data_IF_920122220720
#
_entry.id   IF_920122220720
#
_cell.length_a   1.000
_cell.length_b   1.000
_cell.length_c   1.000
_cell.angle_alpha   90.00
_cell.angle_beta   90.00
_cell.angle_gamma   90.00
#
_symmetry.space_group_name_H-M   'P 1'
#
loop_
_entity.id
_entity.type
_entity.pdbx_description
1 polymer ?
#
# COMPACT_ATOMS: atom_id res chain seq x y z
N UNK A 1 -8.00 -3.43 0.36
CA UNK A 1 -8.81 -3.43 1.91
C UNK A 1 -8.07 -3.97 3.25
N UNK A 2 -7.52 -3.26 3.90
CA UNK A 2 -6.21 -3.85 5.20
C UNK A 2 -7.15 -4.18 5.91
N UNK A 3 -8.41 -3.76 5.90
CA UNK A 3 -9.31 -3.74 7.19
C UNK A 3 -9.24 -2.36 8.26
N UNK A 4 -8.80 -1.60 7.85
CA UNK A 4 -8.43 -0.05 8.38
C UNK A 4 -8.95 0.94 7.27
N UNK A 5 -9.43 2.03 7.96
CA UNK A 5 -9.97 2.95 7.62
C UNK A 5 -9.63 3.57 6.30
N UNK A 6 -8.91 3.66 5.44
CA UNK A 6 -8.40 4.89 4.76
C UNK A 6 -8.38 3.98 3.41
N UNK A 7 -8.24 2.67 3.28
CA UNK A 7 -8.72 1.90 2.31
C UNK A 7 -10.03 1.53 2.37
N UNK A 8 -11.12 1.59 3.42
CA UNK A 8 -12.41 1.50 3.68
C UNK A 8 -12.73 2.13 2.86
N UNK A 9 -12.58 3.55 3.29
CA UNK A 9 -12.99 4.90 3.16
C UNK A 9 -13.02 4.74 1.12
N UNK A 10 -11.41 4.51 0.82
CA UNK A 10 -11.18 4.65 -0.64
C UNK A 10 -12.18 3.52 -1.50
N UNK A 11 -12.33 2.57 -1.05
CA UNK A 11 -13.14 1.87 -1.71
C UNK A 11 -14.92 2.24 -1.47
N UNK A 12 -15.46 2.77 -0.55
CA UNK A 12 -16.50 3.13 -0.30
C UNK A 12 -16.85 4.50 -1.33
N UNK A 13 -15.62 5.58 -1.76
CA UNK A 13 -15.64 6.39 -1.94
C UNK A 13 -15.99 6.51 -3.44
N UNK A 14 -15.12 5.38 -3.81
CA UNK A 14 -14.65 4.92 -5.47
C UNK A 14 -16.83 4.13 -6.00
N UNK A 15 -16.58 3.34 -4.87
CA UNK A 15 -18.34 2.17 -5.21
C UNK A 15 -19.18 3.71 -5.53
N UNK A 16 -19.28 4.81 -4.48
CA UNK A 16 -20.11 6.04 -4.79
C UNK A 16 -19.80 6.29 -5.98
N UNK A 17 -18.68 6.70 -6.39
CA UNK A 17 -18.37 7.31 -7.57
C UNK A 17 -18.97 6.70 -8.80
N UNK A 18 -19.42 5.79 -8.83
CA UNK A 18 -19.71 4.94 -9.88
C UNK A 18 -18.51 4.14 -10.44
N UNK A 19 -17.17 3.80 -9.84
CA UNK A 19 -16.63 2.95 -10.09
C UNK A 19 -16.64 1.36 -10.47
N UNK A 20 -16.43 1.05 -11.46
CA UNK A 20 -16.12 -1.14 -11.09
C UNK A 20 -15.04 -0.92 -10.30
N UNK A 21 -15.38 -1.86 -8.89
CA UNK A 21 -14.24 -2.06 -8.23
C UNK A 21 -14.39 -2.98 -7.75
N UNK A 22 -13.28 -4.06 -7.41
CA UNK A 22 -13.25 -5.06 -6.46
C UNK A 22 -12.17 -4.95 -5.43
N UNK A 23 -11.99 -5.67 -4.59
CA UNK A 23 -11.61 -5.31 -3.14
C UNK A 23 -10.75 -6.21 -2.94
N UNK A 24 -9.28 -6.39 -2.68
CA UNK A 24 -8.17 -7.41 -2.04
C UNK A 24 -7.95 -7.09 -0.72
N UNK A 25 -8.45 -8.20 -0.01
CA UNK A 25 -7.55 -8.28 1.19
C UNK A 25 -6.75 -9.35 1.22
N UNK A 26 -5.31 -8.86 1.52
CA UNK A 26 -4.08 -9.55 2.68
C UNK A 26 -4.08 -10.10 3.72
N UNK A 27 -4.38 -11.39 3.78
CA UNK A 27 -4.25 -12.04 5.36
C UNK A 27 -2.55 -11.93 5.53
N UNK A 28 -2.09 -11.19 6.59
CA UNK A 28 -0.62 -11.79 6.95
C UNK A 28 -0.32 -13.04 7.31
N UNK A 29 -0.67 -13.65 7.98
CA UNK A 29 -0.86 -14.47 9.06
C UNK A 29 -0.54 -14.08 10.92
N UNK A 30 -0.51 -12.86 11.04
CA UNK A 30 0.26 -12.37 12.06
C UNK A 30 -1.08 -12.51 13.14
N UNK A 31 -1.18 -14.13 14.14
CA UNK A 31 -1.86 -14.31 14.99
C UNK A 31 -3.65 -13.71 15.02
N UNK A 32 -4.41 -13.63 15.71
CA UNK A 32 -5.37 -12.54 16.11
C UNK A 32 -5.83 -11.52 15.29
N UNK A 33 -4.57 -10.54 15.19
CA UNK A 33 -4.62 -9.14 14.24
C UNK A 33 -4.56 -9.30 13.01
N UNK A 34 -4.17 -10.59 12.12
CA UNK A 34 -5.22 -11.01 10.79
C UNK A 34 -6.05 -10.98 10.50
N UNK A 35 -6.71 -12.08 11.55
CA UNK A 35 -7.82 -12.60 11.79
C UNK A 35 -8.70 -11.90 11.75
N UNK A 36 -8.63 -10.52 12.92
CA UNK A 36 -9.34 -9.26 13.00
C UNK A 36 -9.80 -8.67 11.96
N UNK A 37 -8.37 -8.11 11.04
CA UNK A 37 -8.38 -7.45 9.83
C UNK A 37 -8.89 -7.91 9.12
N UNK A 38 -9.22 -9.41 8.57
CA UNK A 38 -9.86 -9.73 7.63
C UNK A 38 -11.30 -9.73 7.80
N UNK A 39 -11.60 -10.18 9.32
CA UNK A 39 -13.36 -9.79 9.33
C UNK A 39 -13.59 -8.43 8.83
N UNK A 40 -12.86 -7.36 9.25
CA UNK A 40 -13.14 -5.88 9.54
C UNK A 40 -13.03 -5.86 7.73
N UNK A 41 -12.84 -6.35 7.08
CA UNK A 41 -12.66 -6.23 5.51
C UNK A 41 -13.41 -6.78 4.79
N UNK A 42 -14.03 -8.07 5.41
CA UNK A 42 -15.09 -8.82 4.72
C UNK A 42 -16.22 -7.48 5.23
N UNK A 43 -16.52 -6.97 6.80
CA UNK A 43 -17.67 -6.58 6.64
C UNK A 43 -17.99 -4.92 6.27
N UNK A 44 -16.92 -4.50 5.97
CA UNK A 44 -16.71 -3.38 5.07
C UNK A 44 -16.85 -3.42 3.82
N UNK A 45 -16.56 -4.33 2.59
CA UNK A 45 -16.83 -4.44 1.72
C UNK A 45 -18.17 -5.07 1.66
N UNK A 46 -18.82 -5.78 2.60
CA UNK A 46 -20.27 -5.90 2.49
C UNK A 46 -20.96 -4.67 2.45
N UNK A 47 -20.52 -3.95 3.24
CA UNK A 47 -21.55 -2.22 3.61
C UNK A 47 -21.30 -1.76 1.78
N UNK A 48 -20.08 -1.82 1.67
CA UNK A 48 -19.76 -0.82 0.42
C UNK A 48 -20.53 -1.59 -0.72
N UNK A 49 -21.15 -2.68 -0.80
CA UNK A 49 -20.98 -3.77 -2.10
C UNK A 49 -20.33 -3.79 -3.28
N UNK A 50 -18.93 -4.11 -2.98
CA UNK A 50 -17.95 -4.41 -4.05
C UNK A 50 -17.72 -6.08 -3.43
N UNK A 51 -17.34 -7.10 -4.82
CA UNK A 51 -16.48 -8.47 -4.21
C UNK A 51 -15.46 -8.43 -3.54
N UNK A 52 -15.01 -8.99 -2.43
CA UNK A 52 -14.27 -9.03 -2.28
C UNK A 52 -13.19 -10.56 -2.22
N UNK A 53 -11.92 -9.97 -2.52
CA UNK A 53 -11.31 -11.21 -2.93
C UNK A 53 -9.52 -11.30 -1.50
N UNK A 54 -9.27 -12.85 -0.85
CA UNK A 54 -8.62 -12.69 -0.07
C UNK A 54 -7.28 -13.69 -0.22
N UNK A 55 -6.51 -13.15 -0.52
CA UNK A 55 -5.20 -13.68 0.02
C UNK A 55 -4.63 -14.27 1.14
N UNK A 56 -4.79 -15.22 1.73
CA UNK A 56 -3.73 -15.97 3.11
C UNK A 56 -2.45 -16.43 2.84
N UNK A 57 -1.41 -15.45 3.20
CA UNK A 57 0.03 -15.39 3.12
C UNK A 57 1.10 -16.43 3.65
N UNK A 58 0.27 -17.03 4.94
CA UNK A 58 0.68 -18.50 5.31
C UNK A 58 0.29 -19.79 4.33
N UNK A 59 -1.06 -19.30 4.20
CA UNK A 59 -1.34 -20.59 3.59
C UNK A 59 -0.77 -20.59 1.91
N UNK A 60 -0.47 -19.43 1.51
CA UNK A 60 0.49 -19.56 0.26
C UNK A 60 1.69 -19.91 0.33
N UNK A 61 2.53 -19.33 1.50
CA UNK A 61 3.89 -19.46 1.28
C UNK A 61 4.28 -20.26 2.55
N UNK A 62 3.43 -20.62 3.45
CA UNK A 62 3.91 -21.49 4.50
C UNK A 62 4.02 -20.89 5.89
N UNK A 63 4.70 -19.39 5.61
CA UNK A 63 4.94 -18.69 6.80
C UNK A 63 4.18 -17.65 7.05
N UNK A 64 3.51 -16.83 7.95
CA UNK A 64 3.28 -15.47 8.13
C UNK A 64 4.26 -14.75 8.02
N UNK A 65 3.92 -13.22 8.31
CA UNK A 65 4.72 -12.43 8.34
C UNK A 65 4.88 -12.56 9.80
N UNK A 66 5.91 -12.28 10.23
CA UNK A 66 6.70 -12.64 11.77
C UNK A 66 7.28 -13.92 11.95
N UNK A 67 7.04 -14.81 11.48
CA UNK A 67 7.41 -16.43 11.17
C UNK A 67 8.78 -16.58 10.76
N UNK A 68 8.77 -16.23 9.15
CA UNK A 68 9.98 -16.43 9.22
C UNK A 68 11.76 -16.24 9.40
N UNK A 69 12.51 -17.20 9.70
CA UNK A 69 13.94 -16.67 10.95
C UNK A 69 14.67 -15.93 9.32
N UNK A 70 14.80 -14.78 10.13
CA UNK A 70 15.52 -13.34 9.32
C UNK A 70 16.35 -12.76 9.73
N UNK A 71 17.12 -11.95 9.58
CA UNK A 71 17.79 -10.76 9.88
C UNK A 71 16.79 -9.33 10.05
N UNK A 72 16.31 -9.74 8.43
CA UNK A 72 15.12 -8.71 8.16
C UNK A 72 14.46 -8.30 8.76
N UNK A 73 14.16 -6.80 9.03
CA UNK A 73 13.36 -6.38 9.94
C UNK A 73 11.56 -6.75 9.00
N UNK A 74 10.87 -6.82 9.98
CA UNK A 74 9.49 -8.13 9.78
C UNK A 74 8.64 -6.52 8.84
N UNK A 75 8.91 -5.38 8.78
CA UNK A 75 7.99 -4.65 8.48
C UNK A 75 8.36 -4.31 7.20
N UNK A 76 10.13 -4.50 7.02
CA UNK A 76 10.07 -4.37 5.29
C UNK A 76 10.03 -5.19 4.53
N UNK A 77 10.09 -6.84 4.96
CA UNK A 77 9.72 -7.98 4.35
C UNK A 77 8.39 -7.96 3.98
N UNK A 78 7.34 -7.62 4.89
CA UNK A 78 5.73 -7.26 5.04
C UNK A 78 5.78 -6.49 4.13
N UNK A 79 6.11 -5.03 4.00
CA UNK A 79 6.12 -4.14 2.43
C UNK A 79 6.32 -4.31 1.49
N UNK A 80 7.22 -5.48 1.42
CA UNK A 80 7.95 -6.52 -0.15
C UNK A 80 6.62 -7.44 -0.34
N UNK A 81 6.16 -8.43 0.85
CA UNK A 81 5.15 -9.39 0.45
C UNK A 81 3.53 -8.44 0.08
N UNK A 82 2.95 -7.77 0.46
CA UNK A 82 1.75 -6.82 0.30
C UNK A 82 2.18 -5.78 -1.34
N UNK A 83 3.16 -5.87 -1.52
CA UNK A 83 3.43 -4.83 -2.94
C UNK A 83 3.71 -5.50 -3.68
N UNK A 84 4.24 -7.03 -3.50
CA UNK A 84 4.01 -8.12 -4.75
C UNK A 84 3.12 -8.51 -5.31
N UNK A 85 1.53 -9.05 -4.18
CA UNK A 85 0.89 -9.93 -4.22
C UNK A 85 -0.34 -8.91 -4.68
N UNK A 86 -0.50 -7.79 -4.57
CA UNK A 86 -1.87 -6.87 -4.94
C UNK A 86 -1.19 -6.71 -6.11
N UNK A 87 0.08 -6.46 -6.89
CA UNK A 87 0.52 -6.01 -8.17
C UNK A 87 0.22 -7.36 -8.83
N UNK A 88 0.73 -9.00 -8.60
CA UNK A 88 1.08 -9.68 -9.70
C UNK A 88 -1.00 -10.13 -9.50
N UNK A 89 -1.69 -10.45 -8.22
CA UNK A 89 -3.51 -10.07 -8.57
C UNK A 89 -3.79 -9.35 -9.26
N UNK A 90 -3.59 -8.04 -8.94
CA UNK A 90 -4.35 -7.31 -10.43
C UNK A 90 -3.32 -7.61 -11.63
N UNK A 91 -2.49 -8.11 -11.54
CA UNK A 91 -2.26 -8.41 -13.40
C UNK A 91 -2.81 -9.67 -13.95
N UNK A 92 -2.48 -10.63 -12.73
CA UNK A 92 -3.40 -12.24 -13.23
C UNK A 92 -4.80 -12.16 -13.22
N UNK A 93 -5.53 -11.36 -13.00
CA UNK A 93 -7.12 -10.71 -13.29
C UNK A 93 -7.34 -9.80 -13.89
N UNK A 94 -6.28 -9.19 -14.71
CA UNK A 94 -6.46 -8.77 -15.94
C UNK A 94 -7.08 -6.73 -15.47
N UNK A 95 -7.16 -6.43 -14.21
CA UNK A 95 -7.01 -5.01 -13.13
C UNK A 95 -6.11 -4.23 -14.04
N UNK A 96 -7.42 -2.86 -14.45
CA UNK A 96 -6.25 -1.71 -15.46
C UNK A 96 -5.89 -0.90 -14.47
N UNK A 97 -5.98 -1.16 -12.77
CA UNK A 97 -5.74 0.07 -11.60
C UNK A 97 -5.54 -0.78 -10.43
N UNK A 98 -4.32 -0.44 -9.77
CA UNK A 98 -4.52 -0.68 -7.93
C UNK A 98 -4.75 0.67 -7.45
N UNK A 99 -5.97 0.86 -6.58
CA UNK A 99 -6.21 1.89 -5.74
C UNK A 99 -5.86 1.56 -4.30
N UNK A 100 -5.07 2.54 -3.83
CA UNK A 100 -4.77 2.41 -2.31
C UNK A 100 -5.41 3.42 -1.44
N UNK A 101 -5.52 3.46 0.10
CA UNK A 101 -5.90 4.63 0.57
C UNK A 101 -5.00 5.35 1.09
N UNK A 102 -3.31 5.55 0.67
CA UNK A 102 -2.81 6.66 1.05
C UNK A 102 -3.29 8.00 0.87
N UNK A 103 -3.10 8.81 2.17
CA UNK A 103 -4.15 9.99 2.55
C UNK A 103 -3.36 11.06 2.42
N UNK A 104 -3.05 12.08 2.37
CA UNK A 104 -2.27 13.42 2.77
C UNK A 104 -1.35 13.14 4.04
N UNK A 105 -1.28 12.96 5.11
CA UNK A 105 -0.75 12.67 5.98
C UNK A 105 0.15 11.68 5.74
N UNK A 106 -0.19 10.35 5.45
CA UNK A 106 0.90 9.48 4.93
C UNK A 106 1.85 9.86 3.60
N UNK A 107 1.38 10.68 2.36
CA UNK A 107 2.43 11.60 1.77
C UNK A 107 3.23 12.64 2.64
N UNK A 108 2.43 13.37 3.14
CA UNK A 108 3.44 14.23 4.15
C UNK A 108 4.58 13.62 4.76
N UNK A 109 3.94 12.50 5.72
CA UNK A 109 5.15 11.96 6.51
C UNK A 109 6.07 11.01 5.82
N UNK A 110 5.82 10.81 4.67
CA UNK A 110 6.78 10.16 3.62
C UNK A 110 8.00 11.11 2.83
N UNK A 111 7.24 12.19 2.67
CA UNK A 111 7.93 12.80 1.59
C UNK A 111 8.75 13.83 2.77
N UNK A 112 8.42 14.28 3.92
CA UNK A 112 9.48 14.78 5.05
C UNK A 112 10.17 13.68 5.69
N UNK A 113 10.28 12.42 5.85
CA UNK A 113 10.93 11.78 6.47
C UNK A 113 12.05 11.07 5.45
N UNK A 114 11.42 11.20 3.62
CA UNK A 114 12.55 10.85 3.04
C UNK A 114 13.57 12.50 2.60
N UNK A 115 12.95 13.38 2.80
CA UNK A 115 13.86 14.76 2.51
C UNK A 115 14.86 14.56 4.05
N UNK A 116 14.65 14.27 5.23
CA UNK A 116 15.39 14.34 6.19
C UNK A 116 16.24 13.62 6.17
N UNK A 117 16.16 12.00 5.39
CA UNK A 117 17.41 11.15 5.25
C UNK A 117 17.93 11.52 3.50
N UNK A 118 17.96 12.59 3.06
CA UNK A 118 18.26 12.57 1.79
C UNK A 118 17.93 11.31 0.88
N UNK A 119 17.11 11.16 0.57
CA UNK A 119 16.41 9.47 0.07
C UNK A 119 15.79 10.14 -1.18
N UNK A 120 16.92 10.54 -2.36
CA UNK A 120 16.45 11.06 -3.49
C UNK A 120 15.69 10.45 -4.50
N UNK A 121 16.15 8.76 -4.47
CA UNK A 121 15.41 8.03 -5.13
C UNK A 121 13.83 7.70 -4.92
N UNK A 122 13.24 7.59 -3.35
CA UNK A 122 12.49 7.63 -3.29
C UNK A 122 11.31 8.75 -3.36
N UNK A 123 12.13 9.60 -3.46
CA UNK A 123 11.31 11.34 -3.66
C UNK A 123 11.36 11.53 -5.33
N UNK A 124 11.89 10.68 -5.90
CA UNK A 124 11.64 10.86 -7.46
C UNK A 124 10.48 10.02 -7.86
N UNK A 125 10.19 9.38 -6.98
CA UNK A 125 9.39 7.85 -7.49
C UNK A 125 8.07 7.71 -7.23
N UNK A 126 7.69 8.93 -5.68
CA UNK A 126 6.49 9.19 -4.80
C UNK A 126 5.46 10.36 -5.79
N UNK A 127 3.97 10.47 -5.62
CA UNK A 127 3.45 10.87 -6.54
C UNK A 127 1.67 10.03 -5.97
N UNK A 128 0.83 11.02 -6.90
CA UNK A 128 -0.74 10.26 -6.86
C UNK A 128 -0.98 9.22 -7.89
N UNK A 129 0.02 9.12 -8.82
CA UNK A 129 0.05 8.06 -9.91
C UNK A 129 1.24 7.72 -9.90
N UNK A 130 1.18 6.24 -9.95
CA UNK A 130 2.54 5.37 -10.66
C UNK A 130 1.97 4.80 -11.62
N UNK A 131 2.43 5.15 -13.06
CA UNK A 131 1.90 4.70 -14.45
C UNK A 131 2.36 3.43 -14.46
N UNK A 132 1.54 2.58 -15.17
CA UNK A 132 2.06 1.07 -15.90
C UNK A 132 3.24 0.92 -16.71
N UNK A 133 4.22 0.04 -16.43
CA UNK A 133 5.27 -0.11 -16.91
C UNK A 133 5.72 -1.59 -17.18
N UNK A 134 6.93 -2.12 -17.83
CA UNK A 134 7.16 -3.15 -18.26
C UNK A 134 5.79 -4.16 -18.46
N UNK A 135 5.52 -3.72 -20.19
CA UNK A 135 4.65 -4.23 -20.44
C UNK A 135 2.99 -4.74 -19.91
N UNK A 136 3.08 -3.59 -18.83
CA UNK A 136 1.60 -3.77 -18.36
C UNK A 136 1.76 -4.95 -16.51
N UNK A 137 2.89 -5.57 -16.67
CA UNK A 137 3.41 -6.48 -15.06
C UNK A 137 3.46 -5.56 -14.22
N UNK A 138 3.79 -4.29 -14.18
CA UNK A 138 3.42 -3.13 -13.05
C UNK A 138 2.23 -2.60 -13.59
N UNK A 139 1.21 -2.86 -12.72
CA UNK A 139 -0.07 -2.53 -12.92
C UNK A 139 -0.41 -0.70 -12.46
N UNK A 140 -1.01 -0.30 -13.14
CA UNK A 140 -1.15 1.35 -12.90
C UNK A 140 -1.59 1.64 -11.34
N UNK A 141 -1.30 2.55 -10.53
CA UNK A 141 -1.18 2.71 -8.97
C UNK A 141 -1.28 3.76 -9.46
N UNK A 142 -2.67 4.45 -8.13
CA UNK A 142 -3.19 5.59 -7.62
C UNK A 142 -3.85 5.45 -6.12
N UNK A 143 -3.29 7.31 -5.70
CA UNK A 143 -4.02 7.25 -4.61
C UNK A 143 -5.29 8.38 -4.54
N UNK A 144 -6.77 8.00 -4.52
CA UNK A 144 -7.63 9.01 -4.61
C UNK A 144 -7.84 9.89 -3.62
N UNK A 145 -7.16 9.25 -1.69
CA UNK A 145 -7.21 10.32 -0.92
C UNK A 145 -6.04 11.31 -0.96
N UNK A 146 -5.55 11.37 -1.92
CA UNK A 146 -3.92 12.02 -1.83
C UNK A 146 -3.91 13.44 -1.27
N UNK A 147 -5.10 14.22 -1.32
CA UNK A 147 -5.08 16.00 -1.05
C UNK A 147 -6.05 15.57 0.45
N UNK A 148 -6.39 14.70 0.79
CA UNK A 148 -7.62 14.57 1.91
C UNK A 148 -7.13 13.95 3.27
N UNK A 149 -7.22 15.01 4.77
CA UNK A 149 -6.39 14.54 5.44
C UNK A 149 -6.70 13.01 6.29
N UNK A 150 -6.14 12.53 6.96
CA UNK A 150 -6.41 11.25 7.73
C UNK A 150 -7.74 12.02 8.85
N UNK A 151 -7.50 12.76 9.48
CA UNK A 151 -8.78 13.73 10.22
C UNK A 151 -9.92 13.67 9.34
N UNK A 152 -10.01 13.95 8.05
CA UNK A 152 -11.30 13.77 7.41
C UNK A 152 -11.98 12.47 7.12
N UNK A 153 -10.68 11.55 6.70
CA UNK A 153 -10.38 10.20 6.19
C UNK A 153 -11.70 9.23 7.71
N UNK A 154 -11.38 10.28 8.39
CA UNK A 154 -11.89 9.14 10.24
C UNK A 154 -13.12 10.05 10.17
N UNK A 155 -13.22 11.60 9.79
CA UNK A 155 -14.42 11.62 10.29
C UNK A 155 -15.69 11.04 9.28
N UNK A 156 -15.19 10.68 8.04
CA UNK A 156 -16.10 10.39 6.65
C UNK A 156 -16.19 8.69 7.23
N UNK A 157 -15.25 7.72 7.86
CA UNK A 157 -15.66 6.66 7.94
C UNK A 157 -16.74 6.80 8.83
N UNK A 158 -16.70 7.51 9.91
CA UNK A 158 -17.46 7.53 11.42
C UNK A 158 -19.06 7.87 10.61
N UNK A 159 -18.87 9.02 9.52
CA UNK A 159 -20.54 9.72 9.01
C UNK A 159 -21.05 8.28 7.90
N UNK A 160 -20.57 7.71 7.94
CA UNK A 160 -20.66 6.34 6.80
C UNK A 160 -21.22 5.21 7.72
N UNK A 161 -20.91 5.20 9.13
CA UNK A 161 -20.84 4.07 10.00
C UNK A 161 -19.69 2.77 9.31
N UNK A 162 -18.49 3.21 8.50
CA UNK A 162 -17.71 2.42 8.67
C UNK A 162 -16.69 2.11 9.40
N UNK A 163 -16.85 0.92 9.95
CA UNK A 163 -16.16 0.12 11.33
C UNK A 163 -15.18 -0.63 10.74
N UNK A 164 -14.31 0.11 11.23
CA UNK A 164 -12.63 -0.51 11.05
C UNK A 164 -11.60 -0.88 12.48
N UNK A 165 -10.79 -1.36 12.10
CA UNK A 165 -9.63 -1.86 12.90
C UNK A 165 -8.91 -0.80 13.96
N UNK A 166 -8.77 -0.68 15.12
CA UNK A 166 -8.14 0.74 15.42
C UNK A 166 -6.84 0.00 15.93
N UNK A 167 -6.67 -1.42 16.52
CA UNK A 167 -5.80 -2.04 16.40
C UNK A 167 -4.34 -1.88 16.22
N UNK A 168 -3.12 -1.23 16.54
CA UNK A 168 -2.32 -0.89 15.64
C UNK A 168 -1.47 -2.58 15.55
N UNK A 169 -0.66 -2.88 14.04
CA UNK A 169 0.34 -3.97 14.12
C UNK A 169 1.24 -4.12 15.41
N UNK A 170 1.22 -5.55 15.83
CA UNK A 170 2.60 -5.97 16.91
C UNK A 170 3.91 -5.59 16.44
N UNK A 171 3.91 -5.29 15.21
CA UNK A 171 5.41 -4.99 14.97
C UNK A 171 5.50 -3.36 14.08
N UNK A 172 4.57 -2.78 14.97
CA UNK A 172 4.60 -1.27 14.39
C UNK A 172 5.60 -0.70 15.25
N UNK A 173 5.79 -1.38 16.49
CA UNK A 173 6.43 -0.31 17.40
C UNK A 173 7.53 0.43 17.12
N UNK A 174 7.72 1.50 16.97
CA UNK A 174 8.97 2.36 16.89
C UNK A 174 8.89 2.87 15.26
N UNK A 175 7.56 2.99 15.03
CA UNK A 175 7.56 3.79 13.06
C UNK A 175 7.61 5.19 13.39
N UNK A 176 8.93 5.02 13.25
CA UNK A 176 9.06 6.77 12.44
C UNK A 176 7.73 7.46 11.85
N UNK A 177 7.27 6.88 10.84
CA UNK A 177 6.11 7.61 10.14
C UNK A 177 4.76 8.27 11.36
N UNK A 178 4.77 7.56 12.35
CA UNK A 178 4.07 8.38 13.52
C UNK A 178 4.77 9.55 14.12
N UNK A 179 6.16 9.37 14.70
CA UNK A 179 6.74 10.66 14.80
C UNK A 179 6.50 12.09 13.74
N UNK A 180 7.12 11.63 12.49
CA UNK A 180 6.40 12.61 11.51
C UNK A 180 5.39 13.29 11.19
N UNK A 181 4.31 12.38 11.52
CA UNK A 181 2.47 12.69 11.57
C UNK A 181 2.65 13.74 12.52
N UNK A 182 2.50 13.19 13.93
CA UNK A 182 2.98 14.18 15.18
C UNK A 182 3.49 15.79 14.41
N UNK A 183 4.61 15.37 14.19
CA UNK A 183 5.56 16.69 14.08
C UNK A 183 4.37 17.58 13.02
N UNK A 184 4.31 17.41 11.58
CA UNK A 184 3.23 17.66 11.16
C UNK A 184 2.07 17.98 11.66
N UNK A 185 1.67 17.47 12.32
CA UNK A 185 -0.24 18.11 12.60
C UNK A 185 0.49 19.10 13.63
N UNK A 186 1.51 19.64 14.19
CA UNK A 186 1.79 20.17 15.19
C UNK A 186 1.61 22.12 14.50
N UNK A 187 2.77 21.37 13.13
CA UNK A 187 2.63 22.59 12.00
C UNK A 187 1.65 22.83 11.80
N UNK A 188 0.78 22.05 11.43
CA UNK A 188 -0.70 22.14 10.58
C UNK A 188 -1.79 22.77 11.47
N UNK A 189 -1.53 22.41 12.56
CA UNK A 189 -2.29 23.07 14.00
C UNK A 189 -2.15 24.67 13.91
N UNK A 190 -0.67 25.26 14.00
CA UNK A 190 -0.22 26.55 14.20
C UNK A 190 -0.79 27.31 13.06
N UNK A 191 -0.38 26.92 11.60
CA UNK A 191 -0.03 27.31 10.53
C UNK A 191 -1.22 26.17 9.59
N UNK A 192 -2.44 26.45 9.55
CA UNK A 192 -3.37 25.64 8.32
C UNK A 192 -3.01 25.28 6.95
N UNK A 193 -3.08 24.37 6.22
CA UNK A 193 -2.69 23.85 4.79
C UNK A 193 -1.04 23.93 4.35
N UNK A 194 -0.38 23.71 5.71
CA UNK A 194 0.94 23.33 5.76
C UNK A 194 1.28 21.95 5.17
N UNK A 195 0.28 20.83 5.46
CA UNK A 195 0.77 19.81 4.72
C UNK A 195 0.10 19.62 3.15
N UNK A 196 -0.70 20.09 2.76
CA UNK A 196 -1.09 20.34 1.60
C UNK A 196 -0.52 21.25 0.68
N UNK A 197 0.62 22.37 1.25
CA UNK A 197 1.21 22.91 0.57
C UNK A 197 2.77 22.28 0.44
N UNK A 198 2.76 21.73 1.58
CA UNK A 198 3.83 20.72 1.32
C UNK A 198 3.88 19.93 0.13
N UNK A 199 3.10 19.07 0.24
CA UNK A 199 2.70 17.84 -1.07
C UNK A 199 2.50 18.39 -1.90
N UNK A 200 1.89 19.65 -2.60
CA UNK A 200 1.63 19.99 -3.25
C UNK A 200 2.61 20.96 -4.26
N UNK A 201 3.79 21.18 -3.04
CA UNK A 201 5.08 21.97 -3.29
C UNK A 201 5.72 21.16 -4.13
N UNK A 202 6.36 20.52 -3.40
CA UNK A 202 6.79 19.13 -3.64
C UNK A 202 6.67 18.51 -5.14
N UNK A 203 5.31 18.07 -5.19
CA UNK A 203 4.91 17.90 -6.62
C UNK A 203 5.43 18.85 -7.82
N UNK A 204 5.53 20.06 -8.10
CA UNK A 204 6.16 20.80 -8.53
C UNK A 204 7.33 21.35 -8.98
N UNK A 205 8.22 20.23 -8.22
CA UNK A 205 9.83 20.67 -8.04
C UNK A 205 10.33 18.83 -7.86
N UNK A 206 9.26 17.68 -8.11
CA UNK A 206 9.62 16.58 -8.04
C UNK A 206 10.26 16.18 -9.38
N UNK A 207 10.36 16.90 -10.10
CA UNK A 207 11.68 16.86 -11.59
C UNK A 207 13.03 17.03 -11.08
N UNK A 208 13.18 17.28 -10.39
CA UNK A 208 14.98 17.65 -9.63
C UNK A 208 15.29 16.48 -9.53
N UNK A 209 14.40 15.59 -8.77
CA UNK A 209 15.32 14.12 -8.04
C UNK A 209 14.96 13.47 -9.27
N UNK A 210 14.33 13.49 -10.61
CA UNK A 210 14.23 12.61 -11.48
C UNK A 210 15.88 12.30 -12.30
N UNK A 211 16.71 12.50 -12.34
CA UNK A 211 17.96 12.60 -12.68
C UNK A 211 18.87 11.48 -11.82
N UNK A 212 18.16 11.17 -10.56
CA UNK A 212 18.71 10.22 -9.85
C UNK A 212 18.29 8.29 -10.16
N UNK A 213 17.02 8.32 -11.07
CA UNK A 213 16.35 7.34 -11.55
C UNK A 213 17.29 6.57 -12.44
N UNK A 214 18.11 5.53 -12.45
CA UNK A 214 18.46 4.61 -12.71
C UNK A 214 18.26 3.53 -12.40
N UNK A 215 16.80 2.84 -13.41
CA UNK A 215 16.52 1.78 -13.24
C UNK A 215 16.65 0.76 -14.57
N UNK A 216 17.14 -0.47 -15.02
CA UNK A 216 17.13 -1.60 -15.71
C UNK A 216 15.82 -2.68 -15.27
N UNK A 217 14.88 -2.90 -15.52
CA UNK A 217 14.30 -4.20 -15.09
C UNK A 217 14.59 -5.22 -16.25
N UNK A 218 14.48 -6.09 -15.20
CA UNK A 218 14.65 -7.57 -16.30
C UNK A 218 13.95 -8.72 -15.68
N UNK A 219 13.67 -9.20 -16.28
CA UNK A 219 12.44 -10.18 -15.97
C UNK A 219 13.11 -11.58 -14.74
N UNK A 220 12.40 -11.81 -13.92
CA UNK A 220 12.57 -12.65 -12.67
C UNK A 220 11.98 -14.30 -13.54
N UNK A 221 13.15 -15.25 -13.56
CA UNK A 221 13.56 -16.19 -13.51
C UNK A 221 12.20 -17.20 -13.61
N UNK A 222 12.46 -16.96 -12.18
CA UNK A 222 11.17 -17.46 -11.43
C UNK A 222 9.07 -17.49 -11.83
N UNK A 223 9.13 -16.59 -11.67
CA UNK A 223 7.51 -15.47 -11.74
C UNK A 223 7.55 -14.73 -12.63
N UNK A 224 8.33 -14.48 -13.42
CA UNK A 224 8.33 -13.55 -14.57
C UNK A 224 7.89 -12.18 -14.19
N UNK A 225 7.84 -12.08 -13.24
CA UNK A 225 7.51 -10.35 -12.47
C UNK A 225 8.72 -9.10 -12.86
N UNK A 226 8.76 -8.52 -13.22
CA UNK A 226 10.28 -6.95 -13.08
C UNK A 226 10.71 -7.44 -11.63
N UNK A 227 12.01 -7.36 -11.76
CA UNK A 227 13.28 -7.46 -11.35
C UNK A 227 14.65 -6.81 -11.44
N UNK A 228 14.89 -5.96 -10.42
CA UNK A 228 16.82 -5.49 -10.50
C UNK A 228 17.98 -6.70 -10.83
N UNK A 229 17.41 -7.75 -10.22
CA UNK A 229 18.39 -8.97 -10.88
C UNK A 229 18.00 -10.24 -11.84
N UNK A 230 18.52 -11.15 -11.71
CA UNK A 230 17.99 -12.60 -12.16
C UNK A 230 16.45 -13.34 -11.28
N UNK A 231 16.45 -13.05 -10.24
CA UNK A 231 15.33 -13.60 -9.36
C UNK A 231 14.74 -12.39 -8.46
N UNK A 232 13.61 -11.85 -8.54
CA UNK A 232 13.13 -10.86 -7.84
C UNK A 232 13.13 -11.23 -6.31
N UNK A 233 13.03 -10.00 -5.32
CA UNK A 233 13.30 -9.77 -4.05
C UNK A 233 12.06 -10.91 -3.59
N UNK A 234 10.92 -10.61 -3.91
CA UNK A 234 10.16 -11.78 -3.29
C UNK A 234 10.17 -12.72 -3.23
N UNK A 235 10.74 -13.70 -4.76
CA UNK A 235 10.75 -15.08 -5.10
C UNK A 235 12.17 -15.82 -4.51
N UNK A 236 13.13 -14.35 -4.22
CA UNK A 236 14.45 -14.69 -3.53
C UNK A 236 14.23 -14.98 -1.97
N UNK A 237 13.59 -14.07 -1.85
CA UNK A 237 13.05 -14.05 0.17
C UNK A 237 12.23 -15.10 0.59
N UNK A 238 11.33 -15.25 -0.43
CA UNK A 238 10.55 -16.59 -0.33
C UNK A 238 10.76 -17.97 -0.82
N UNK A 239 11.75 -18.04 -0.92
CA UNK A 239 12.59 -19.65 -1.24
C UNK A 239 11.96 -19.83 -2.43
N UNK A 240 11.03 -19.37 -3.56
CA UNK A 240 9.91 -20.19 -4.21
C UNK A 240 10.69 -20.41 -5.69
N UNK A 241 10.72 -21.77 -6.19
CA UNK A 241 11.09 -22.03 -7.59
C UNK A 241 9.85 -22.28 -8.62
N UNK A 242 8.45 -21.82 -7.96
CA UNK A 242 7.42 -21.72 -9.14
C UNK A 242 6.96 -20.58 -8.87
N UNK A 243 6.27 -19.91 -9.95
CA UNK A 243 5.22 -19.00 -9.89
C UNK A 243 4.05 -19.08 -9.43
N UNK A 244 3.43 -18.44 -8.42
CA UNK A 244 2.60 -18.30 -7.69
C UNK A 244 1.49 -17.50 -8.54
N UNK A 245 0.04 -18.30 -9.24
CA UNK A 245 -0.78 -17.69 -9.43
C UNK A 245 -1.99 -17.51 -8.98
N UNK A 246 -2.19 -15.86 -9.29
CA UNK A 246 -3.50 -15.59 -8.61
C UNK A 246 -4.97 -15.62 -9.37
N UNK A 247 -4.88 -15.76 -10.55
CA UNK A 247 -5.81 -16.22 -11.10
C UNK A 247 -7.56 -16.54 -10.16
N UNK A 248 -8.16 -15.99 -10.58
CA UNK A 248 -9.69 -16.48 -9.62
C UNK A 248 -10.41 -17.61 -11.01
N UNK A 249 -10.46 -18.87 -10.24
CA UNK A 249 -11.08 -19.68 -11.16
C UNK A 249 -13.15 -19.00 -11.01
N UNK A 250 -13.32 -18.34 -11.98
CA UNK A 250 -14.95 -18.24 -12.76
C UNK A 250 -16.17 -19.26 -12.16
#
# INVERSE_FOLDING_TARGET
>A
VSGGKDSAVTAHVLKKFGYNIECLHINLGIGEYSETSEIYAKKQCEIIGAPLHIVRVRELLGHGIGEVRTRRPTCSYCGLTKRYIFNKFAYDNGFDVVATGHNLDDEASFIFNNIMNWNTQYLAKQGPVTPSEFNGKLVKKVKPLYEVTEREVVAYALANGIEYKMEECPHAGGATTLEWKAILNEMEEKRPGTKINFVKGYLRKKGLFEAELEEEFKECKVCRMPSSGEVCSFCGFWGLEKPVDFRVKK
#
